data_IF_691459407595
#
_entry.id   IF_691459407595
#
_cell.length_a   1.000
_cell.length_b   1.000
_cell.length_c   1.000
_cell.angle_alpha   90.00
_cell.angle_beta   90.00
_cell.angle_gamma   90.00
#
_symmetry.space_group_name_H-M   'P 1'
#
loop_
_entity.id
_entity.type
_entity.pdbx_description
1 polymer ?
#
# COMPACT_ATOMS: atom_id res chain seq x y z
N UNK A 1 -8.27 -31.75 16.80
CA UNK A 1 -9.11 -30.67 16.36
C UNK A 1 -8.78 -30.10 15.13
N UNK A 2 -10.74 -30.60 15.42
CA UNK A 2 -11.15 -30.20 13.67
C UNK A 2 -11.18 -28.97 12.80
N UNK A 3 -10.39 -28.77 12.24
CA UNK A 3 -9.93 -27.88 11.13
C UNK A 3 -10.82 -27.62 10.48
N UNK A 4 -12.40 -27.05 10.85
CA UNK A 4 -13.36 -26.17 10.61
C UNK A 4 -12.84 -25.73 8.82
N UNK A 5 -12.21 -25.97 7.49
CA UNK A 5 -11.69 -25.35 6.65
C UNK A 5 -13.45 -24.46 6.03
N UNK A 6 -14.05 -23.51 6.70
CA UNK A 6 -14.94 -22.32 6.30
C UNK A 6 -14.11 -21.80 5.10
N UNK A 7 -14.09 -21.75 4.42
CA UNK A 7 -13.55 -20.78 3.53
C UNK A 7 -13.71 -19.61 3.77
N UNK A 8 -12.94 -18.56 3.45
CA UNK A 8 -13.17 -16.92 3.96
C UNK A 8 -13.98 -16.57 3.04
N UNK A 9 -15.34 -15.82 3.31
CA UNK A 9 -16.07 -15.33 2.37
C UNK A 9 -15.69 -13.99 1.57
N UNK A 10 -14.34 -13.48 1.86
CA UNK A 10 -13.48 -12.56 1.14
C UNK A 10 -12.30 -12.64 1.43
N UNK A 11 -11.77 -12.11 -0.22
CA UNK A 11 -10.31 -12.17 -0.30
C UNK A 11 -9.67 -11.30 0.93
N UNK A 12 -8.08 -11.99 1.15
CA UNK A 12 -7.23 -11.18 2.26
C UNK A 12 -7.03 -9.73 0.61
N UNK A 13 -6.41 -8.77 1.27
CA UNK A 13 -6.04 -7.77 0.89
C UNK A 13 -5.13 -8.03 -0.26
N UNK A 14 -3.93 -8.84 0.47
CA UNK A 14 -2.89 -8.74 -0.34
C UNK A 14 -2.99 -9.36 -2.00
N UNK A 15 -3.84 -10.78 -1.71
CA UNK A 15 -4.63 -11.10 -3.13
C UNK A 15 -5.20 -10.18 -4.18
N UNK A 16 -6.45 -8.95 -2.81
CA UNK A 16 -7.38 -8.41 -3.87
C UNK A 16 -6.35 -7.04 -4.90
N UNK A 17 -5.19 -6.99 -3.77
CA UNK A 17 -4.70 -5.18 -4.53
C UNK A 17 -3.88 -6.13 -5.83
N UNK A 18 -3.69 -6.99 -6.16
CA UNK A 18 -3.26 -7.64 -7.57
C UNK A 18 -4.30 -7.72 -8.32
N UNK A 19 -5.49 -7.01 -7.88
CA UNK A 19 -6.75 -6.95 -9.18
C UNK A 19 -6.82 -5.05 -9.47
N UNK A 20 -5.98 -4.24 -8.74
CA UNK A 20 -5.77 -3.04 -8.45
C UNK A 20 -4.53 -3.02 -9.57
N UNK A 21 -3.22 -3.47 -9.32
CA UNK A 21 -2.01 -3.37 -10.13
C UNK A 21 -2.64 -4.21 -11.85
N UNK A 22 -3.42 -4.98 -11.63
CA UNK A 22 -3.66 -5.55 -13.37
C UNK A 22 -4.63 -4.12 -14.39
N UNK A 23 -5.38 -3.72 -13.12
CA UNK A 23 -6.45 -2.90 -13.54
C UNK A 23 -5.37 -1.33 -14.19
N UNK A 24 -4.57 -1.11 -13.38
CA UNK A 24 -3.77 0.17 -13.57
C UNK A 24 -2.88 -0.44 -14.94
N UNK A 25 -2.28 -1.46 -14.96
CA UNK A 25 -1.27 -2.13 -16.31
C UNK A 25 -2.22 -2.37 -17.84
N UNK A 26 -3.40 -2.37 -17.32
CA UNK A 26 -4.57 -2.79 -18.46
C UNK A 26 -4.28 -1.24 -19.25
N UNK A 27 -4.64 -0.54 -18.34
CA UNK A 27 -5.57 1.19 -18.71
C UNK A 27 -4.15 1.60 -18.64
N UNK A 28 -2.61 1.43 -18.52
CA UNK A 28 -1.29 1.70 -19.30
C UNK A 28 -1.30 1.73 -20.40
N UNK A 29 -1.45 0.76 -20.78
CA UNK A 29 -0.93 -0.57 -21.78
C UNK A 29 -1.86 0.00 -22.74
N UNK A 30 -3.16 0.50 -22.75
CA UNK A 30 -4.49 0.57 -23.85
C UNK A 30 -4.66 1.81 -24.08
N UNK A 31 -4.61 2.88 -23.22
CA UNK A 31 -5.44 3.76 -22.42
C UNK A 31 -6.77 3.79 -23.18
N UNK A 32 -7.29 2.62 -22.94
CA UNK A 32 -9.05 2.63 -22.69
C UNK A 32 -9.97 2.49 -21.14
N UNK A 33 -10.79 4.40 -21.40
CA UNK A 33 -11.32 4.55 -20.17
C UNK A 33 -12.06 3.34 -20.01
N UNK A 34 -12.35 2.34 -20.48
CA UNK A 34 -13.16 1.27 -19.49
C UNK A 34 -12.40 0.90 -18.15
N UNK A 35 -11.09 0.84 -18.24
CA UNK A 35 -9.95 0.22 -17.16
C UNK A 35 -10.20 1.10 -16.23
N UNK A 36 -9.93 2.39 -16.27
CA UNK A 36 -10.63 3.22 -15.60
C UNK A 36 -11.41 3.36 -14.71
N UNK A 37 -12.57 3.41 -15.64
CA UNK A 37 -13.99 3.11 -15.16
C UNK A 37 -14.38 2.38 -13.88
N UNK A 38 -13.70 1.02 -14.62
CA UNK A 38 -13.49 -0.27 -13.39
C UNK A 38 -12.88 -0.08 -12.31
N UNK A 39 -11.96 0.66 -12.45
CA UNK A 39 -11.29 0.76 -11.25
C UNK A 39 -11.81 1.93 -10.17
N UNK A 40 -12.44 2.87 -10.83
CA UNK A 40 -12.82 4.13 -10.01
C UNK A 40 -14.54 3.38 -9.54
N UNK A 41 -15.18 2.31 -10.18
CA UNK A 41 -16.74 2.24 -10.03
C UNK A 41 -16.66 0.53 -9.27
N UNK A 42 -15.66 -0.21 -9.20
CA UNK A 42 -15.34 -1.59 -8.96
C UNK A 42 -14.09 -1.44 -7.52
N UNK A 43 -13.42 -1.61 -8.39
CA UNK A 43 -12.14 -1.79 -7.66
C UNK A 43 -11.60 -1.05 -6.22
N UNK A 44 -11.51 0.08 -6.75
CA UNK A 44 -11.32 1.32 -5.58
C UNK A 44 -12.68 1.32 -4.43
N UNK A 45 -14.01 0.97 -4.72
CA UNK A 45 -15.22 0.95 -3.93
C UNK A 45 -14.97 -0.67 -3.05
N UNK A 46 -14.41 -1.33 -4.11
CA UNK A 46 -14.05 -2.74 -2.84
C UNK A 46 -12.63 -2.65 -2.36
N UNK A 47 -11.94 -2.04 -2.42
CA UNK A 47 -10.65 -1.29 -1.55
C UNK A 47 -11.08 -1.11 -0.05
N UNK A 48 -11.97 -0.02 -0.58
CA UNK A 48 -12.52 0.73 0.71
C UNK A 48 -12.88 -0.12 1.80
N UNK A 49 -13.47 -1.33 1.66
CA UNK A 49 -13.96 -2.68 2.44
C UNK A 49 -12.77 -2.33 3.68
N UNK A 50 -11.48 -3.05 3.50
CA UNK A 50 -10.67 -2.76 4.08
C UNK A 50 -9.99 -1.75 4.78
N UNK A 51 -10.51 -0.34 4.42
CA UNK A 51 -10.00 0.97 5.10
C UNK A 51 -10.19 0.83 6.38
N UNK A 52 -9.20 0.50 7.36
CA UNK A 52 -9.26 0.99 8.68
C UNK A 52 -9.36 2.37 9.41
N UNK A 53 -10.85 2.99 9.76
CA UNK A 53 -10.44 4.88 10.37
C UNK A 53 -10.18 4.61 11.71
N UNK A 54 -10.43 2.99 12.15
CA UNK A 54 -10.70 3.14 14.00
C UNK A 54 -9.03 3.31 14.80
N UNK A 55 -8.02 2.96 13.50
CA UNK A 55 -6.47 2.92 14.29
C UNK A 55 -5.73 4.38 13.50
N UNK A 56 -5.14 4.94 14.50
CA UNK A 56 -4.21 5.93 13.84
C UNK A 56 -2.86 5.63 13.63
N UNK A 57 -1.90 5.89 12.58
CA UNK A 57 -2.66 6.42 10.91
C UNK A 57 -3.18 5.54 10.46
N UNK A 58 -4.69 5.94 9.22
CA UNK A 58 -5.52 5.98 8.87
C UNK A 58 -5.01 4.40 7.73
N UNK A 59 -5.40 3.16 7.65
CA UNK A 59 -4.77 2.51 6.70
C UNK A 59 -5.48 0.80 5.98
N UNK A 60 -4.76 0.39 5.93
CA UNK A 60 -5.75 -0.63 4.95
C UNK A 60 -5.10 -2.01 6.30
N UNK A 61 -6.10 -2.48 6.45
CA UNK A 61 -6.21 -3.79 7.04
C UNK A 61 -5.98 -5.11 6.02
N UNK A 62 -5.17 -6.26 6.79
CA UNK A 62 -5.55 -7.40 5.75
C UNK A 62 -6.92 -8.27 5.55
N UNK A 63 -7.43 -7.56 6.23
CA UNK A 63 -8.93 -8.43 6.17
C UNK A 63 -9.84 -7.62 6.12
N UNK A 64 -11.27 -7.25 5.51
CA UNK A 64 -12.65 -6.03 5.76
C UNK A 64 -12.77 -5.56 6.98
N UNK A 65 -13.35 -4.48 7.22
CA UNK A 65 -13.87 -4.05 8.59
C UNK A 65 -14.88 -4.28 8.77
N UNK A 66 -15.68 -4.68 8.63
CA UNK A 66 -17.11 -5.79 8.70
C UNK A 66 -16.75 -7.08 10.01
N UNK A 67 -15.38 -7.56 9.60
CA UNK A 67 -14.95 -8.59 9.93
C UNK A 67 -14.51 -8.21 11.68
N UNK A 68 -13.93 -9.05 12.36
CA UNK A 68 -12.91 -8.70 13.44
C UNK A 68 -11.91 -7.81 13.04
N UNK A 69 -11.54 -7.17 13.84
CA UNK A 69 -10.03 -6.63 13.83
C UNK A 69 -8.63 -7.42 13.76
N UNK A 70 -8.18 -7.41 11.73
CA UNK A 70 -7.02 -7.43 11.50
C UNK A 70 -5.69 -7.12 11.63
N UNK A 71 -4.76 -7.72 11.41
CA UNK A 71 -3.59 -7.27 11.63
C UNK A 71 -3.54 -6.12 10.45
N UNK A 72 -2.54 -5.04 10.61
CA UNK A 72 -2.08 -4.04 9.20
C UNK A 72 -0.75 -4.33 8.78
N UNK A 73 -0.58 -4.97 7.34
CA UNK A 73 0.59 -5.21 7.19
C UNK A 73 1.63 -3.58 6.25
N UNK A 74 2.65 -3.15 6.71
CA UNK A 74 3.49 -2.18 5.85
C UNK A 74 3.66 -2.31 4.34
N UNK A 75 4.26 -3.59 3.83
CA UNK A 75 3.80 -4.04 3.08
C UNK A 75 2.77 -4.15 1.64
N UNK A 76 1.61 -4.60 2.41
CA UNK A 76 0.60 -4.76 1.76
C UNK A 76 0.06 -3.07 1.47
N UNK A 77 0.29 -2.27 2.31
CA UNK A 77 -0.32 -1.04 2.36
C UNK A 77 1.06 -0.14 0.90
N UNK A 78 1.95 -0.30 1.21
CA UNK A 78 3.30 -0.41 0.11
C UNK A 78 3.14 -0.24 -1.38
N UNK A 79 2.58 -1.41 -1.03
CA UNK A 79 1.80 -1.77 -2.57
C UNK A 79 0.79 -1.45 -2.90
N UNK A 80 0.20 -0.80 -2.56
CA UNK A 80 -1.28 -0.14 -2.97
C UNK A 80 -0.47 1.21 -2.86
N UNK A 81 0.43 2.07 -2.12
CA UNK A 81 0.74 3.22 -2.63
C UNK A 81 1.35 3.47 -3.87
N UNK A 82 2.20 2.42 -4.24
CA UNK A 82 2.41 2.12 -5.27
C UNK A 82 1.87 2.46 -6.80
N UNK A 83 0.42 1.33 -6.76
CA UNK A 83 -0.60 1.72 -7.70
C UNK A 83 -1.32 2.79 -7.48
N UNK A 84 -1.58 3.30 -6.60
CA UNK A 84 -1.77 4.72 -6.23
C UNK A 84 -1.38 5.88 -7.31
N UNK A 85 0.22 6.23 -6.75
CA UNK A 85 1.20 6.76 -7.65
C UNK A 85 1.30 6.59 -9.17
N UNK A 86 0.99 5.59 -9.48
CA UNK A 86 0.94 4.94 -11.20
C UNK A 86 -0.43 4.94 -11.49
N UNK A 87 -1.37 5.40 -11.32
CA UNK A 87 -2.66 5.48 -11.63
C UNK A 87 -2.33 7.56 -11.61
N UNK A 88 -2.11 7.83 -10.76
CA UNK A 88 -1.82 9.32 -10.45
C UNK A 88 -1.06 9.86 -12.00
N UNK A 89 -0.37 9.61 -11.89
CA UNK A 89 0.84 9.78 -13.02
C UNK A 89 0.50 9.72 -14.50
N UNK A 90 -0.55 8.86 -14.42
CA UNK A 90 -1.26 8.26 -16.15
C UNK A 90 -2.02 9.33 -15.16
N UNK A 91 -2.93 9.86 -14.96
CA UNK A 91 -4.32 10.20 -15.06
C UNK A 91 -4.68 11.80 -14.49
N UNK A 92 -3.13 12.42 -13.58
CA UNK A 92 -3.70 13.47 -12.92
C UNK A 92 -4.01 14.05 -12.31
N UNK A 93 -5.26 12.52 -11.47
CA UNK A 93 -6.09 13.08 -10.82
C UNK A 93 -5.85 13.09 -9.07
N UNK A 94 -6.14 14.06 -8.75
CA UNK A 94 -5.37 14.80 -7.34
C UNK A 94 -5.64 13.15 -6.15
N UNK A 95 -6.97 13.03 -6.07
CA UNK A 95 -7.67 11.78 -5.63
C UNK A 95 -6.69 10.64 -4.95
N UNK A 96 -5.67 10.35 -6.29
CA UNK A 96 -5.23 8.98 -6.02
C UNK A 96 -3.65 9.60 -5.21
N UNK A 97 -3.48 10.84 -5.57
CA UNK A 97 -1.80 10.98 -5.01
C UNK A 97 -2.51 11.47 -3.51
N UNK A 98 -3.66 11.77 -3.47
CA UNK A 98 -4.04 12.17 -2.03
C UNK A 98 -4.18 10.53 -1.05
N UNK A 99 -4.53 9.71 -1.73
CA UNK A 99 -4.25 8.51 -0.85
C UNK A 99 -2.91 7.56 -0.48
N UNK A 100 -2.10 8.07 -1.95
CA UNK A 100 -1.22 7.61 -1.81
C UNK A 100 -0.35 8.00 -0.78
N UNK A 101 0.14 9.17 -0.60
CA UNK A 101 0.30 10.37 0.62
C UNK A 101 -0.40 9.78 2.06
N UNK A 102 -1.31 9.37 1.84
CA UNK A 102 -2.28 9.17 3.25
C UNK A 102 -1.71 7.61 3.51
N UNK A 103 -1.24 6.98 3.14
CA UNK A 103 -1.08 5.58 2.97
C UNK A 103 0.69 5.68 3.33
N UNK A 104 0.88 6.66 2.72
CA UNK A 104 2.61 6.92 3.36
C UNK A 104 2.96 7.17 4.81
N UNK A 105 2.10 8.08 4.93
CA UNK A 105 2.01 8.31 6.36
C UNK A 105 2.31 7.56 7.43
N UNK A 106 1.21 6.20 7.30
CA UNK A 106 0.82 4.82 8.02
C UNK A 106 2.39 3.99 7.47
N UNK A 107 3.00 3.83 6.24
CA UNK A 107 4.53 3.39 6.23
C UNK A 107 5.36 4.44 7.21
N UNK A 108 5.61 5.60 7.52
CA UNK A 108 6.39 6.19 8.25
C UNK A 108 6.48 5.90 9.65
N UNK A 109 4.80 5.58 10.19
CA UNK A 109 4.50 5.10 11.17
C UNK A 109 5.45 4.01 11.52
N UNK A 110 5.69 2.92 10.90
CA UNK A 110 6.21 2.19 10.72
C UNK A 110 7.94 1.90 11.05
N UNK A 111 8.52 2.78 10.88
CA UNK A 111 9.89 3.05 10.95
C UNK A 111 10.88 3.50 12.57
N UNK A 112 12.00 3.21 12.63
CA UNK A 112 12.40 3.23 13.76
C UNK A 112 13.99 3.51 14.12
N UNK A 113 14.75 3.38 14.71
CA UNK A 113 15.84 3.03 14.58
C UNK A 113 16.57 2.07 14.85
N UNK A 114 15.97 1.16 15.56
CA UNK A 114 15.70 -0.27 16.00
C UNK A 114 16.54 -1.19 14.64
N UNK A 115 17.41 -2.32 14.71
CA UNK A 115 17.39 -2.74 13.42
C UNK A 115 18.14 -2.69 12.43
N UNK A 116 18.84 -1.11 12.40
CA UNK A 116 19.41 0.02 11.75
C UNK A 116 18.79 0.97 10.60
N UNK A 117 17.37 1.20 10.90
CA UNK A 117 16.43 1.67 10.42
C UNK A 117 15.53 0.84 9.87
N UNK A 118 14.70 1.43 8.94
CA UNK A 118 13.71 0.91 7.95
C UNK A 118 12.74 0.35 8.39
N UNK A 119 11.49 0.03 7.76
CA UNK A 119 10.41 -0.40 8.02
C UNK A 119 9.17 -1.82 8.16
N UNK A 120 9.19 -1.53 9.72
CA UNK A 120 8.38 -3.10 9.95
C UNK A 120 7.78 -3.97 8.65
N UNK A 121 7.14 -5.00 9.43
CA UNK A 121 6.21 -5.71 8.57
C UNK A 121 4.59 -5.52 8.49
N UNK A 122 5.02 -5.75 10.28
CA UNK A 122 3.73 -5.50 10.69
C UNK A 122 3.38 -4.71 12.25
N UNK A 123 2.08 -3.97 11.92
CA UNK A 123 2.08 -3.07 12.70
C UNK A 123 2.18 -3.52 14.24
N UNK A 124 1.22 -4.74 14.76
CA UNK A 124 0.79 -5.54 15.70
C UNK A 124 2.06 -6.32 16.48
N UNK A 125 2.66 -6.42 15.16
CA UNK A 125 4.27 -7.60 15.57
C UNK A 125 5.38 -7.00 15.40
N UNK A 126 6.01 -5.91 15.88
CA UNK A 126 7.29 -4.98 15.27
C UNK A 126 8.10 -5.70 16.08
N UNK A 127 8.50 -6.81 15.30
CA UNK A 127 9.76 -7.65 15.94
C UNK A 127 10.25 -8.13 14.20
N UNK A 128 10.58 -8.23 13.28
CA UNK A 128 11.37 -8.38 12.21
C UNK A 128 11.24 -6.99 11.19
N UNK A 129 12.12 -6.37 10.46
CA UNK A 129 12.11 -5.74 9.08
C UNK A 129 12.49 -6.56 8.00
N UNK A 130 11.51 -6.50 7.02
CA UNK A 130 12.07 -7.39 5.95
C UNK A 130 12.51 -6.32 4.85
N UNK A 131 12.51 -6.96 3.70
CA UNK A 131 12.98 -6.37 2.49
C UNK A 131 11.80 -6.30 1.72
N UNK A 132 10.83 -6.81 2.07
CA UNK A 132 9.07 -7.29 1.21
C UNK A 132 8.68 -5.69 1.48
N UNK A 133 9.12 -5.19 2.94
CA UNK A 133 8.36 -4.15 3.20
C UNK A 133 9.39 -2.85 2.95
N UNK A 134 10.81 -3.09 2.80
CA UNK A 134 12.02 -1.83 2.48
C UNK A 134 12.45 -1.61 1.06
N UNK A 135 12.52 -2.76 0.02
CA UNK A 135 12.39 -2.64 -0.96
C UNK A 135 11.42 -1.66 -1.76
N UNK A 136 10.14 -2.08 -1.74
CA UNK A 136 9.11 -1.01 -2.50
C UNK A 136 8.39 0.24 -1.83
N UNK A 137 8.76 0.32 -0.28
CA UNK A 137 8.51 1.45 0.36
C UNK A 137 9.32 2.22 -0.21
N UNK A 138 11.42 1.82 -0.54
CA UNK A 138 11.67 2.78 -1.13
C UNK A 138 11.52 3.44 -2.70
N UNK A 139 10.73 2.68 -3.34
CA UNK A 139 10.03 2.57 -4.73
C UNK A 139 9.36 3.68 -4.62
N UNK A 140 8.39 3.44 -3.70
CA UNK A 140 7.09 4.51 -3.12
C UNK A 140 7.41 5.54 -3.21
N UNK A 141 8.40 5.72 -2.04
CA UNK A 141 9.08 7.22 -1.61
C UNK A 141 9.40 8.01 -2.93
N UNK A 142 10.36 6.94 -4.13
CA UNK A 142 10.78 7.90 -4.80
C UNK A 142 9.72 8.01 -5.98
N UNK A 143 8.64 7.29 -6.10
CA UNK A 143 7.56 7.65 -7.09
C UNK A 143 6.67 8.52 -6.04
N UNK A 144 6.46 9.09 -5.15
CA UNK A 144 6.07 10.23 -3.99
C UNK A 144 6.79 11.53 -4.44
N UNK A 145 8.15 11.17 -4.52
CA UNK A 145 9.09 12.49 -5.02
C UNK A 145 9.13 13.17 -6.46
N UNK A 146 9.13 11.44 -7.02
CA UNK A 146 8.42 12.29 -8.35
C UNK A 146 7.00 13.17 -8.57
N UNK A 147 6.35 12.56 -7.64
CA UNK A 147 5.20 13.16 -8.73
C UNK A 147 4.72 14.62 -7.54
N UNK A 148 5.43 14.64 -6.41
CA UNK A 148 5.15 16.49 -5.82
C UNK A 148 6.49 17.09 -5.68
N UNK A 149 7.65 16.77 -6.18
CA UNK A 149 8.71 17.28 -5.78
C UNK A 149 9.73 17.30 -4.29
N UNK A 150 8.74 16.67 -3.19
CA UNK A 150 9.09 16.78 -1.83
C UNK A 150 10.24 15.98 -1.62
N UNK A 151 11.33 17.35 -0.85
CA UNK A 151 12.83 16.22 -1.20
C UNK A 151 12.60 15.05 0.03
N UNK A 152 11.66 15.48 0.90
CA UNK A 152 11.68 14.76 2.42
C UNK A 152 11.46 13.24 1.80
N UNK A 153 11.05 13.17 0.58
CA UNK A 153 10.36 11.57 -0.04
C UNK A 153 11.95 10.98 -0.90
N UNK A 154 12.51 11.82 -1.11
CA UNK A 154 13.71 11.43 -1.96
C UNK A 154 14.87 11.05 -0.79
N UNK A 155 15.09 11.41 0.09
CA UNK A 155 15.79 11.45 1.40
C UNK A 155 15.45 9.78 1.92
N UNK A 156 13.91 9.95 2.33
CA UNK A 156 13.63 8.84 3.11
C UNK A 156 13.38 7.41 2.06
N UNK A 157 13.32 7.53 0.58
CA UNK A 157 13.86 6.25 -0.36
C UNK A 157 14.97 5.98 -0.29
N UNK A 158 16.27 7.16 0.05
CA UNK A 158 17.10 6.86 -0.40
C UNK A 158 17.67 5.84 1.12
N UNK A 159 17.48 6.43 2.27
CA UNK A 159 17.04 5.47 3.32
C UNK A 159 17.07 4.18 3.47
N UNK A 160 15.91 4.00 3.14
CA UNK A 160 15.13 2.94 2.71
C UNK A 160 15.86 1.66 1.74
N UNK A 161 16.13 2.37 0.41
CA UNK A 161 17.35 1.73 -0.42
C UNK A 161 18.48 1.46 0.11
N UNK A 162 19.24 2.13 1.20
CA UNK A 162 20.36 1.87 2.13
C UNK A 162 20.30 1.12 2.24
N UNK A 163 19.59 0.83 3.49
CA UNK A 163 19.26 -0.13 4.27
C UNK A 163 18.68 -1.70 3.81
N UNK A 164 18.56 -1.75 2.21
CA UNK A 164 18.16 -3.19 1.78
C UNK A 164 19.41 -3.59 1.50
N UNK A 165 20.57 -3.22 1.37
CA UNK A 165 21.59 -3.02 0.68
C UNK A 165 22.49 -3.80 1.85
N UNK A 166 22.21 -3.56 3.12
CA UNK A 166 23.27 -4.64 4.15
C UNK A 166 22.70 -5.60 4.45
#
# INVERSE_FOLDING_TARGET
IEQTNIPNQFSYLWPYSGTFSAVNALFEATHDKKYLRLLDKRVLPGLEEYFDTQRTPNAYSSYIQTAPASDRFYDDNVWLGIDFTDIYQITGEQKYLDKAQLIWKFIESGTDNLLGGGIYWCEQKKESKNTCSNAPGSVLAFKLFKATNDSVYFKQGKDLYEWTQK
#
